data_IF_193383335820
#
_entry.id   IF_193383335820
#
_cell.length_a   1.000
_cell.length_b   1.000
_cell.length_c   1.000
_cell.angle_alpha   90.00
_cell.angle_beta   90.00
_cell.angle_gamma   90.00
#
_symmetry.space_group_name_H-M   'P 1'
#
loop_
_entity.id
_entity.type
_entity.pdbx_description
1 polymer ?
#
# COMPACT_ATOMS: atom_id res chain seq x y z
N UNK A 1 5.86 -23.60 46.65
CA UNK A 1 5.76 -22.50 46.31
C UNK A 1 6.22 -22.36 44.54
N UNK A 2 5.66 -21.74 43.63
CA UNK A 2 4.61 -20.82 43.39
C UNK A 2 3.35 -20.88 42.29
N UNK A 3 2.14 -20.06 42.56
CA UNK A 3 0.91 -20.65 41.58
C UNK A 3 1.00 -20.00 40.34
N UNK A 4 0.41 -21.08 39.53
CA UNK A 4 0.59 -20.35 38.05
C UNK A 4 -0.79 -19.50 38.01
N UNK A 5 -0.75 -18.15 38.23
CA UNK A 5 -1.67 -17.04 37.37
C UNK A 5 -2.36 -17.69 36.59
N UNK A 6 -3.49 -18.30 36.30
CA UNK A 6 -4.60 -18.25 35.47
C UNK A 6 -5.42 -17.00 35.21
N UNK A 7 -5.29 -16.60 33.92
CA UNK A 7 -6.07 -16.27 33.26
C UNK A 7 -5.89 -15.71 31.75
N UNK A 8 -6.85 -15.98 31.30
CA UNK A 8 -7.08 -15.91 29.54
C UNK A 8 -6.39 -16.65 28.23
N UNK A 9 -6.45 -18.33 28.24
CA UNK A 9 -6.94 -18.89 27.23
C UNK A 9 -8.31 -19.88 27.45
N UNK A 10 -9.44 -19.85 27.66
CA UNK A 10 -10.57 -20.78 27.37
C UNK A 10 -11.31 -20.57 25.86
N UNK A 11 -10.92 -20.99 25.18
CA UNK A 11 -11.82 -20.87 23.65
C UNK A 11 -13.10 -20.68 23.90
N UNK A 12 -13.73 -19.22 23.24
CA UNK A 12 -14.89 -19.10 23.60
C UNK A 12 -15.45 -19.74 22.93
N UNK A 13 -16.63 -19.61 23.71
CA UNK A 13 -17.68 -21.37 23.60
C UNK A 13 -18.29 -20.95 22.37
N UNK A 14 -19.07 -21.80 21.44
CA UNK A 14 -19.68 -21.90 19.97
C UNK A 14 -20.75 -20.95 20.86
N UNK A 15 -21.24 -20.74 21.97
CA UNK A 15 -22.82 -19.85 22.40
C UNK A 15 -22.40 -18.62 22.40
N UNK A 16 -21.19 -18.40 23.45
CA UNK A 16 -20.61 -17.24 23.33
C UNK A 16 -20.49 -16.07 21.51
N UNK A 17 -19.90 -17.27 21.14
CA UNK A 17 -19.65 -16.81 19.38
C UNK A 17 -20.98 -16.49 19.02
N UNK A 18 -21.97 -17.16 19.31
CA UNK A 18 -23.30 -17.22 18.53
C UNK A 18 -24.34 -15.99 19.29
N UNK A 19 -23.95 -15.55 20.53
CA UNK A 19 -24.14 -14.33 21.21
C UNK A 19 -23.77 -13.07 20.57
N UNK A 20 -22.25 -13.12 20.39
CA UNK A 20 -21.67 -12.08 20.00
C UNK A 20 -21.59 -11.35 18.64
N UNK A 21 -22.27 -12.89 17.95
CA UNK A 21 -22.89 -12.22 16.59
C UNK A 21 -24.24 -12.06 16.19
N UNK A 22 -25.04 -12.73 16.92
CA UNK A 22 -26.03 -12.13 17.47
C UNK A 22 -26.57 -10.83 17.89
N UNK A 23 -25.65 -9.93 19.18
CA UNK A 23 -25.88 -8.96 19.40
C UNK A 23 -25.62 -8.00 18.47
N UNK A 24 -24.54 -8.26 17.90
CA UNK A 24 -23.90 -7.30 16.60
C UNK A 24 -24.51 -7.78 15.19
N UNK A 25 -25.36 -8.28 14.61
CA UNK A 25 -25.95 -8.78 13.44
C UNK A 25 -27.07 -8.20 13.30
N UNK A 26 -28.28 -8.05 14.49
CA UNK A 26 -29.39 -7.46 14.38
C UNK A 26 -29.26 -6.06 14.24
N UNK A 27 -28.78 -4.99 15.13
CA UNK A 27 -28.11 -3.54 14.78
C UNK A 27 -27.64 -3.10 13.68
N UNK A 28 -26.83 -4.02 13.07
CA UNK A 28 -26.32 -4.03 11.75
C UNK A 28 -26.76 -4.19 10.48
N UNK A 29 -27.58 -5.00 10.87
CA UNK A 29 -29.16 -5.51 9.50
C UNK A 29 -29.60 -4.76 9.50
N UNK A 30 -30.29 -3.76 10.83
CA UNK A 30 -31.43 -2.89 10.72
C UNK A 30 -30.65 -1.66 10.33
N UNK A 31 -29.39 -1.28 10.35
CA UNK A 31 -28.46 0.05 10.25
C UNK A 31 -28.53 0.35 8.70
N UNK A 32 -28.13 0.20 8.08
CA UNK A 32 -27.64 -0.03 6.45
C UNK A 32 -26.81 0.24 6.30
N UNK A 33 -25.72 -0.24 7.55
CA UNK A 33 -24.35 0.61 7.87
C UNK A 33 -23.02 0.52 6.34
N UNK A 34 -22.29 1.76 6.24
CA UNK A 34 -21.72 1.79 5.22
C UNK A 34 -20.36 1.15 5.45
N UNK A 35 -20.19 0.93 4.27
CA UNK A 35 -18.95 0.16 4.07
C UNK A 35 -18.18 0.33 4.74
N UNK A 36 -17.18 1.83 5.33
CA UNK A 36 -16.36 2.21 6.11
C UNK A 36 -16.77 1.54 7.46
N UNK A 37 -17.93 1.60 7.87
CA UNK A 37 -18.32 1.05 9.32
C UNK A 37 -18.18 -0.50 9.05
N UNK A 38 -18.93 -1.40 8.78
CA UNK A 38 -18.46 -2.48 8.09
C UNK A 38 -16.82 -3.00 8.55
N UNK A 39 -15.88 -2.29 8.21
CA UNK A 39 -14.86 -2.47 7.56
C UNK A 39 -14.13 -1.82 9.06
N UNK A 40 -14.36 -1.06 10.01
CA UNK A 40 -13.94 -0.39 10.87
C UNK A 40 -14.36 -1.68 11.87
N UNK A 41 -15.69 -2.32 12.15
CA UNK A 41 -15.83 -3.73 12.87
C UNK A 41 -15.11 -4.64 12.38
N UNK A 42 -14.85 -5.03 11.56
CA UNK A 42 -13.72 -6.08 10.99
C UNK A 42 -12.21 -5.56 11.34
N UNK A 43 -11.92 -4.85 12.06
CA UNK A 43 -10.64 -4.55 11.54
C UNK A 43 -9.69 -5.61 13.29
N UNK A 44 -10.73 -5.60 14.02
CA UNK A 44 -10.33 -6.12 15.03
C UNK A 44 -9.98 -7.77 15.39
N UNK A 45 -9.11 -8.64 15.14
CA UNK A 45 -8.18 -9.58 14.74
C UNK A 45 -9.27 -10.91 13.94
N UNK A 46 -8.32 -11.65 13.00
CA UNK A 46 -8.80 -12.28 12.14
C UNK A 46 -10.15 -13.09 12.14
N UNK A 47 -10.15 -13.44 13.29
CA UNK A 47 -11.66 -14.29 13.89
C UNK A 47 -12.84 -13.57 13.76
N UNK A 48 -12.82 -12.22 14.46
CA UNK A 48 -14.18 -11.19 14.11
C UNK A 48 -14.31 -10.78 12.68
N UNK A 49 -13.01 -10.70 12.03
CA UNK A 49 -13.42 -10.15 10.71
C UNK A 49 -14.56 -11.66 9.91
N UNK A 50 -14.01 -12.89 9.94
CA UNK A 50 -14.37 -14.07 9.25
C UNK A 50 -15.93 -14.32 9.68
N UNK A 51 -16.02 -14.32 11.17
CA UNK A 51 -17.60 -13.86 11.97
C UNK A 51 -18.11 -12.60 11.20
N UNK A 52 -18.02 -12.06 10.57
CA UNK A 52 -18.42 -10.67 10.28
C UNK A 52 -19.03 -11.20 9.05
N UNK A 53 -17.96 -11.57 8.05
CA UNK A 53 -18.20 -12.04 6.64
C UNK A 53 -19.21 -13.19 6.54
N UNK A 54 -19.25 -13.60 7.23
CA UNK A 54 -19.97 -14.88 7.29
C UNK A 54 -21.66 -14.70 7.87
N UNK A 55 -21.77 -13.79 8.77
CA UNK A 55 -22.82 -12.98 9.22
C UNK A 55 -23.48 -12.16 7.91
N UNK A 56 -22.71 -11.35 7.73
CA UNK A 56 -23.12 -10.50 6.31
C UNK A 56 -23.96 -11.62 4.77
N UNK A 57 -22.99 -12.65 4.81
CA UNK A 57 -23.52 -13.36 4.04
C UNK A 57 -24.51 -14.06 4.42
N UNK A 58 -24.68 -14.71 5.22
CA UNK A 58 -25.66 -15.49 6.02
C UNK A 58 -27.35 -14.44 5.95
N UNK A 59 -26.80 -13.26 6.33
CA UNK A 59 -27.98 -12.32 5.96
C UNK A 59 -28.25 -11.35 4.83
N UNK A 60 -27.52 -12.70 3.68
CA UNK A 60 -27.86 -11.84 1.99
C UNK A 60 -27.41 -10.06 2.27
N UNK A 61 -26.75 -9.63 2.92
CA UNK A 61 -26.19 -8.55 3.55
C UNK A 61 -25.02 -8.73 1.85
N UNK A 62 -25.25 -7.75 0.69
CA UNK A 62 -23.85 -7.45 -0.22
C UNK A 62 -23.54 -6.55 0.19
N UNK A 63 -22.31 -6.80 0.68
CA UNK A 63 -20.86 -6.36 1.02
C UNK A 63 -20.08 -5.48 -0.30
N UNK A 64 -20.70 -4.37 -0.87
CA UNK A 64 -20.09 -4.04 -2.02
C UNK A 64 -19.28 -3.44 -1.98
N UNK A 65 -17.96 -4.06 -2.85
CA UNK A 65 -16.74 -3.21 -2.36
C UNK A 65 -16.59 -1.62 -2.44
N UNK A 66 -15.79 -0.80 -1.72
CA UNK A 66 -16.02 0.51 -1.74
C UNK A 66 -15.41 1.04 -3.32
N UNK A 67 -16.33 2.27 -3.54
CA UNK A 67 -15.87 2.67 -5.08
C UNK A 67 -14.13 2.69 -5.12
N UNK A 68 -13.30 3.17 -4.31
CA UNK A 68 -11.76 3.17 -4.13
C UNK A 68 -11.12 1.45 -5.01
N UNK A 69 -11.51 0.52 -4.21
CA UNK A 69 -11.14 -0.45 -4.80
C UNK A 69 -11.85 -1.28 -5.78
N UNK A 70 -12.79 -0.97 -6.38
CA UNK A 70 -13.38 -1.28 -7.69
C UNK A 70 -12.49 -0.25 -9.01
N UNK A 71 -12.18 1.02 -8.62
CA UNK A 71 -11.52 1.79 -9.39
C UNK A 71 -9.76 1.04 -9.42
N UNK A 72 -9.71 0.50 -8.48
CA UNK A 72 -8.05 -0.16 -8.49
C UNK A 72 -8.33 -1.16 -9.39
N UNK A 73 -9.50 -2.12 -9.40
CA UNK A 73 -9.48 -3.38 -10.34
C UNK A 73 -9.57 -2.97 -11.60
N UNK A 74 -10.67 -2.36 -11.90
CA UNK A 74 -9.98 -1.66 -12.97
C UNK A 74 -9.20 -1.20 -13.53
N UNK A 75 -8.45 -0.23 -12.94
CA UNK A 75 -7.26 0.08 -13.50
C UNK A 75 -5.91 -0.94 -13.65
N UNK A 76 -5.86 -1.82 -12.76
CA UNK A 76 -5.38 -3.19 -13.05
C UNK A 76 -5.60 -3.97 -14.05
N UNK A 77 -7.00 -4.27 -14.80
CA UNK A 77 -7.80 -5.05 -15.56
C UNK A 77 -7.21 -4.23 -17.35
N UNK A 78 -6.96 -3.06 -17.04
CA UNK A 78 -6.85 -2.15 -18.10
C UNK A 78 -5.18 -2.50 -18.39
N UNK A 79 -4.13 -3.09 -17.70
CA UNK A 79 -3.12 -3.60 -17.16
C UNK A 79 -2.53 -4.87 -18.06
N UNK A 80 -3.65 -5.21 -18.18
CA UNK A 80 -4.07 -6.54 -18.42
C UNK A 80 -3.98 -7.69 -17.54
N UNK A 81 -3.63 -7.09 -15.59
CA UNK A 81 -3.02 -7.51 -14.47
C UNK A 81 -5.02 -8.20 -13.97
N UNK A 82 -5.32 -9.53 -13.55
CA UNK A 82 -6.57 -9.45 -12.88
C UNK A 82 -6.02 -9.81 -11.07
N UNK A 83 -7.03 -8.84 -10.55
CA UNK A 83 -6.65 -8.49 -9.07
C UNK A 83 -7.99 -8.89 -8.23
N UNK A 84 -8.09 -9.68 -7.46
CA UNK A 84 -9.46 -9.80 -6.61
C UNK A 84 -9.24 -8.53 -5.50
N UNK A 85 -10.54 -8.34 -4.94
CA UNK A 85 -10.43 -7.34 -4.03
C UNK A 85 -11.87 -7.50 -3.22
N UNK A 86 -12.41 -8.49 -3.22
CA UNK A 86 -13.29 -8.98 -2.23
C UNK A 86 -12.71 -8.88 -0.83
N UNK A 87 -11.41 -9.45 -0.57
CA UNK A 87 -10.77 -9.61 0.67
C UNK A 87 -9.81 -8.09 0.97
N UNK A 88 -9.94 -7.40 0.50
CA UNK A 88 -8.58 -6.63 0.66
C UNK A 88 -9.66 -5.47 1.60
N UNK A 89 -8.66 -4.85 2.37
CA UNK A 89 -9.22 -3.39 3.47
C UNK A 89 -8.01 -2.41 2.69
N UNK A 90 -9.08 -1.35 2.92
CA UNK A 90 -8.17 -0.06 2.38
C UNK A 90 -7.57 0.31 4.33
N UNK A 91 -6.41 0.44 4.52
CA UNK A 91 -6.08 1.04 6.33
C UNK A 91 -7.05 2.53 5.83
N UNK A 92 -6.61 2.57 7.45
CA UNK A 92 -6.81 3.88 8.07
C UNK A 92 -6.17 5.07 7.48
N UNK A 93 -6.89 6.23 6.47
CA UNK A 93 -5.77 7.05 6.21
C UNK A 93 -5.78 8.22 6.77
N UNK A 94 -4.91 8.80 6.57
CA UNK A 94 -4.35 10.02 7.43
C UNK A 94 -5.36 10.95 6.17
N UNK A 95 -5.60 12.47 6.78
CA UNK A 95 -6.69 13.14 6.37
C UNK A 95 -5.83 13.85 4.72
N UNK A 96 -4.56 13.74 4.57
CA UNK A 96 -3.95 14.36 4.05
C UNK A 96 -3.72 13.42 2.67
N UNK A 97 -4.10 11.59 2.71
CA UNK A 97 -3.79 10.14 2.29
C UNK A 97 -5.23 10.70 1.22
N UNK A 98 -4.69 11.31 0.12
CA UNK A 98 -6.10 11.40 -1.06
C UNK A 98 -5.88 9.97 -2.07
N UNK A 99 -4.96 9.02 -2.60
CA UNK A 99 -4.55 7.96 -3.29
C UNK A 99 -4.53 6.70 -2.62
N UNK A 100 -5.19 5.67 -3.49
CA UNK A 100 -5.15 4.22 -2.56
C UNK A 100 -4.69 3.54 -3.55
N UNK A 101 -3.62 2.30 -3.65
CA UNK A 101 -3.51 1.45 -4.83
C UNK A 101 -3.84 -0.25 -4.07
N UNK A 102 -3.75 -1.03 -4.86
CA UNK A 102 -3.69 -2.25 -4.59
C UNK A 102 -2.43 -2.94 -5.08
N UNK A 103 -1.41 -3.77 -4.02
CA UNK A 103 -0.40 -3.96 -4.56
C UNK A 103 -0.18 -5.54 -4.83
N UNK A 104 -0.41 -5.67 -5.86
CA UNK A 104 -0.35 -7.36 -6.66
C UNK A 104 0.59 -8.19 -6.09
N UNK A 105 0.27 -9.07 -5.30
CA UNK A 105 1.50 -9.63 -4.96
C UNK A 105 2.36 -10.68 -6.10
N UNK A 106 0.87 -11.10 -6.68
CA UNK A 106 1.47 -12.09 -8.50
C UNK A 106 2.65 -11.05 -9.43
N UNK A 107 3.14 -9.66 -9.57
CA UNK A 107 3.83 -8.99 -10.03
C UNK A 107 5.01 -9.09 -9.14
N UNK A 108 6.06 -9.33 -9.89
CA UNK A 108 7.31 -8.65 -9.28
C UNK A 108 8.19 -7.12 -9.86
N UNK A 109 9.03 -6.75 -8.92
CA UNK A 109 9.47 -5.60 -9.13
C UNK A 109 10.35 -5.21 -10.85
N UNK A 110 10.53 -6.31 -11.03
CA UNK A 110 11.10 -6.47 -12.48
C UNK A 110 9.63 -6.55 -13.59
N UNK A 111 8.49 -7.08 -13.26
CA UNK A 111 7.36 -7.24 -14.26
C UNK A 111 6.61 -5.75 -14.06
N UNK A 112 6.91 -4.98 -12.49
CA UNK A 112 6.10 -3.61 -12.37
C UNK A 112 7.06 -2.79 -13.18
N UNK A 113 8.72 -2.66 -13.35
CA UNK A 113 9.49 -2.20 -14.09
C UNK A 113 8.84 -2.33 -15.86
N UNK A 114 9.05 -3.50 -16.26
CA UNK A 114 8.77 -3.88 -17.41
C UNK A 114 7.33 -3.49 -17.93
N UNK A 115 5.77 -3.38 -17.00
CA UNK A 115 4.66 -2.90 -17.00
C UNK A 115 4.89 -0.85 -17.25
N UNK A 116 6.01 -0.32 -16.17
CA UNK A 116 6.25 0.93 -16.68
C UNK A 116 7.05 1.15 -17.90
N UNK A 117 7.85 0.55 -18.81
CA UNK A 117 8.53 0.80 -19.85
C UNK A 117 7.72 0.42 -21.07
N UNK A 118 6.84 -0.56 -20.91
CA UNK A 118 5.63 -0.33 -21.96
C UNK A 118 4.35 0.90 -22.21
N UNK A 119 4.29 1.68 -21.24
CA UNK A 119 3.67 2.86 -21.05
C UNK A 119 4.05 4.32 -21.18
N UNK A 120 5.72 3.89 -20.61
CA UNK A 120 6.43 5.17 -21.19
C UNK A 120 7.76 5.23 -21.28
N UNK A 121 8.67 6.02 -21.69
CA UNK A 121 10.07 5.79 -21.29
C UNK A 121 10.55 5.81 -20.01
N UNK A 122 11.36 4.72 -19.75
CA UNK A 122 11.88 3.85 -18.44
C UNK A 122 13.17 3.37 -18.72
N UNK A 123 14.08 3.79 -17.63
CA UNK A 123 15.35 3.38 -17.80
C UNK A 123 16.10 2.95 -16.37
N UNK A 124 16.37 2.02 -16.06
CA UNK A 124 16.84 1.29 -14.71
C UNK A 124 18.25 1.31 -15.17
N UNK A 125 19.06 1.26 -14.13
CA UNK A 125 20.36 0.53 -13.55
C UNK A 125 20.78 -0.96 -13.66
N UNK A 126 21.53 -1.73 -14.29
CA UNK A 126 21.55 -2.94 -14.93
C UNK A 126 21.77 -3.84 -13.22
N UNK A 127 20.63 -3.51 -12.24
CA UNK A 127 20.61 -4.42 -10.82
C UNK A 127 19.56 -5.10 -11.23
N UNK A 128 18.81 -5.83 -10.66
CA UNK A 128 17.61 -7.41 -10.60
C UNK A 128 17.16 -6.61 -8.87
N UNK A 129 15.90 -5.67 -9.71
CA UNK A 129 14.94 -4.82 -8.57
C UNK A 129 14.43 -6.08 -7.80
N UNK A 130 14.30 -7.57 -8.02
CA UNK A 130 13.89 -8.05 -6.88
C UNK A 130 14.87 -8.12 -5.63
N UNK A 131 15.73 -8.35 -6.33
CA UNK A 131 16.90 -8.60 -5.30
C UNK A 131 17.03 -7.34 -4.05
N UNK A 132 16.70 -6.76 -4.03
CA UNK A 132 16.04 -5.68 -2.78
C UNK A 132 15.37 -6.62 -1.54
N UNK A 133 16.21 -6.24 -0.84
CA UNK A 133 15.86 -6.41 1.31
C UNK A 133 14.80 -5.47 1.39
N UNK A 134 13.78 -5.83 1.77
CA UNK A 134 12.32 -4.80 2.43
C UNK A 134 12.87 -4.43 4.20
N UNK A 135 13.16 -3.51 3.90
CA UNK A 135 13.27 -3.31 5.94
C UNK A 135 11.85 -3.08 6.54
N UNK A 136 10.90 -2.43 5.86
CA UNK A 136 9.77 -2.79 6.59
C UNK A 136 8.70 -3.63 5.86
N UNK A 137 7.76 -4.08 7.41
CA UNK A 137 6.92 -5.56 7.52
C UNK A 137 5.41 -5.03 6.15
N UNK A 138 4.90 -5.31 5.86
CA UNK A 138 4.13 -5.64 5.00
C UNK A 138 2.96 -6.62 4.77
N UNK A 139 1.92 -6.86 4.92
CA UNK A 139 0.63 -7.91 4.51
C UNK A 139 1.67 -9.03 3.56
N UNK A 140 1.36 -10.32 3.74
CA UNK A 140 1.78 -11.08 3.32
C UNK A 140 0.36 -11.22 1.91
N UNK A 141 0.82 -11.35 0.77
CA UNK A 141 -0.64 -11.65 -0.36
C UNK A 141 -0.65 -10.28 -0.91
N UNK A 142 -1.67 -9.74 -2.04
CA UNK A 142 -1.41 -8.67 -2.30
C UNK A 142 -2.62 -7.98 -1.35
N UNK A 143 -2.04 -6.89 -1.45
CA UNK A 143 -2.63 -5.74 0.01
C UNK A 143 -3.10 -4.07 -0.48
N UNK A 144 -3.61 -3.50 0.31
CA UNK A 144 -3.93 -1.93 0.10
C UNK A 144 -2.94 -0.85 0.76
N UNK A 145 -2.23 0.24 -0.11
CA UNK A 145 -1.68 1.24 0.65
C UNK A 145 -2.18 2.61 0.46
N UNK A 146 -2.23 2.79 1.48
CA UNK A 146 -2.48 4.83 1.26
C UNK A 146 -1.34 5.57 0.71
N UNK A 147 -1.35 6.64 -0.19
CA UNK A 147 -0.50 7.46 -0.20
C UNK A 147 -0.97 8.96 -0.36
N UNK A 148 -0.15 10.09 -0.26
CA UNK A 148 -0.49 11.28 -0.45
C UNK A 148 -0.34 11.35 -1.94
N UNK A 149 -1.46 11.72 -2.52
CA UNK A 149 -1.99 12.05 -4.09
C UNK A 149 -1.11 14.07 -4.68
N UNK A 150 -0.61 13.88 -5.80
CA UNK A 150 0.37 14.96 -6.48
C UNK A 150 1.33 14.46 -6.84
N UNK A 151 1.93 15.45 -7.42
CA UNK A 151 3.40 15.27 -8.22
C UNK A 151 4.41 14.99 -7.45
N UNK A 152 4.68 15.59 -6.35
CA UNK A 152 5.44 15.29 -4.69
C UNK A 152 4.97 15.17 -3.87
N UNK A 153 4.37 13.81 -3.99
CA UNK A 153 3.46 13.37 -2.68
C UNK A 153 4.46 13.38 -1.44
N UNK A 154 5.78 13.62 -1.08
CA UNK A 154 6.68 13.20 -0.28
C UNK A 154 7.13 14.85 0.26
N UNK A 155 7.05 15.68 -0.83
CA UNK A 155 7.53 17.04 -0.79
C UNK A 155 8.19 17.45 0.71
N UNK A 156 7.45 17.15 1.86
CA UNK A 156 7.50 17.58 3.57
C UNK A 156 8.79 16.54 3.60
N UNK A 157 9.26 15.60 3.35
CA UNK A 157 10.21 14.65 3.44
C UNK A 157 11.16 14.89 3.07
N UNK A 158 11.27 15.83 2.35
CA UNK A 158 12.69 16.03 1.67
C UNK A 158 14.02 15.91 2.69
N UNK A 159 14.83 15.65 2.23
CA UNK A 159 16.38 15.54 3.08
C UNK A 159 16.16 14.78 4.44
N UNK A 160 14.95 13.98 4.28
CA UNK A 160 14.81 13.43 5.88
C UNK A 160 15.52 11.82 5.32
N UNK A 161 16.84 11.22 5.64
CA UNK A 161 17.20 9.54 5.81
C UNK A 161 16.45 8.86 6.45
N UNK A 162 16.32 7.56 5.86
CA UNK A 162 15.31 6.59 6.35
C UNK A 162 15.97 6.42 7.73
N UNK A 163 16.90 6.87 8.60
CA UNK A 163 17.08 6.04 9.93
C UNK A 163 16.95 7.53 10.59
N UNK A 164 16.40 8.71 9.90
CA UNK A 164 16.12 9.66 10.66
C UNK A 164 14.20 9.29 11.11
N UNK A 165 14.01 9.09 9.45
CA UNK A 165 12.25 8.95 9.31
C UNK A 165 11.53 7.58 9.70
N UNK A 166 12.52 6.67 9.70
CA UNK A 166 12.13 5.68 10.90
C UNK A 166 12.15 5.64 12.19
N UNK A 167 13.12 6.74 12.95
CA UNK A 167 12.72 6.67 14.33
C UNK A 167 11.69 7.89 14.99
N UNK A 168 11.07 8.92 13.67
CA UNK A 168 9.83 9.17 13.13
C UNK A 168 8.35 8.61 13.48
N UNK A 169 8.85 7.36 13.10
CA UNK A 169 7.67 6.23 13.06
C UNK A 169 6.99 6.43 11.65
N UNK A 170 7.82 6.97 10.72
CA UNK A 170 7.14 6.85 9.50
C UNK A 170 7.02 5.40 8.37
N UNK A 171 6.41 5.16 7.74
CA UNK A 171 6.56 4.04 6.81
C UNK A 171 6.57 4.74 5.73
N UNK A 172 7.76 4.02 4.55
CA UNK A 172 7.57 4.09 3.58
C UNK A 172 7.69 3.43 2.18
N UNK A 173 7.20 4.23 1.12
CA UNK A 173 6.80 3.25 0.10
C UNK A 173 8.66 2.29 -0.29
N UNK A 174 8.09 1.06 -0.50
CA UNK A 174 9.06 -0.08 -0.98
C UNK A 174 9.00 -0.03 -2.09
N UNK A 175 9.53 -0.45 -3.17
CA UNK A 175 10.02 -0.50 -4.71
C UNK A 175 9.04 -0.63 -5.46
N UNK A 176 7.95 -2.02 -4.71
CA UNK A 176 7.09 -2.54 -5.52
C UNK A 176 5.96 -1.14 -5.58
N UNK A 177 5.69 -0.87 -4.53
CA UNK A 177 4.72 0.57 -3.84
C UNK A 177 4.79 1.84 -4.61
N UNK A 178 6.30 2.04 -5.03
CA UNK A 178 6.74 3.22 -5.71
C UNK A 178 7.06 2.71 -7.17
N UNK A 179 6.77 1.79 -7.44
CA UNK A 179 6.44 1.39 -9.08
C UNK A 179 5.12 2.18 -9.31
N UNK A 180 4.38 1.16 -8.25
CA UNK A 180 2.81 1.21 -8.49
C UNK A 180 2.17 2.34 -8.26
N UNK A 181 2.64 3.16 -7.64
CA UNK A 181 2.81 4.61 -7.17
C UNK A 181 2.83 5.51 -8.88
N UNK A 182 3.75 5.09 -9.49
CA UNK A 182 4.20 5.62 -10.74
C UNK A 182 3.69 5.24 -11.96
N UNK A 183 3.12 3.77 -11.98
CA UNK A 183 1.97 3.71 -13.31
C UNK A 183 0.73 4.35 -12.90
N UNK A 184 0.42 4.45 -11.79
CA UNK A 184 -0.94 5.04 -11.90
C UNK A 184 -0.82 6.43 -11.76
N UNK A 185 0.12 6.88 -11.40
CA UNK A 185 0.19 8.22 -11.74
C UNK A 185 -0.13 8.66 -13.56
N UNK A 186 0.65 7.99 -14.05
CA UNK A 186 1.30 8.43 -15.52
C UNK A 186 0.36 7.43 -16.53
N UNK A 187 -0.34 6.15 -16.58
CA UNK A 187 -1.09 5.71 -17.48
C UNK A 187 -2.62 6.02 -17.27
N UNK A 188 -3.24 6.91 -16.66
CA UNK A 188 -4.62 7.15 -16.80
C UNK A 188 -4.47 8.46 -17.56
N UNK A 189 -3.79 9.02 -17.83
CA UNK A 189 -3.29 10.50 -18.54
C UNK A 189 -2.78 10.36 -20.00
N UNK A 190 -2.68 9.40 -20.46
CA UNK A 190 -3.09 8.91 -22.14
C UNK A 190 -1.67 9.72 -22.89
N UNK A 191 -0.97 10.42 -22.02
CA UNK A 191 0.30 11.24 -22.50
C UNK A 191 1.89 11.18 -22.26
N UNK A 192 2.26 10.75 -23.68
CA UNK A 192 4.17 10.49 -23.44
C UNK A 192 4.35 11.14 -22.73
N UNK A 193 3.99 12.72 -22.13
CA UNK A 193 4.81 13.62 -21.64
C UNK A 193 4.09 14.49 -20.06
N UNK A 194 3.24 13.80 -19.92
CA UNK A 194 2.49 14.85 -19.18
C UNK A 194 2.07 14.69 -17.41
N UNK A 195 2.45 13.71 -16.68
CA UNK A 195 2.58 13.48 -15.56
C UNK A 195 3.14 12.67 -14.64
N UNK A 196 4.58 12.50 -14.09
CA UNK A 196 4.99 11.79 -13.54
C UNK A 196 5.44 11.89 -12.16
N UNK A 197 5.46 11.23 -11.40
CA UNK A 197 6.05 11.67 -10.05
C UNK A 197 7.33 11.78 -9.48
N UNK A 198 8.30 12.92 -9.08
CA UNK A 198 9.18 12.92 -7.95
C UNK A 198 9.87 13.48 -9.13
N UNK A 199 9.22 14.88 -9.71
CA UNK A 199 10.00 15.93 -11.06
C UNK A 199 10.76 16.73 -10.40
N UNK A 200 10.40 17.58 -9.21
CA UNK A 200 11.87 18.43 -8.47
C UNK A 200 13.25 17.65 -7.90
N UNK A 201 13.12 15.86 -7.90
CA UNK A 201 14.09 15.64 -6.73
C UNK A 201 13.45 14.11 -7.41
N UNK A 202 13.61 12.56 -6.41
CA UNK A 202 13.48 11.28 -6.55
C UNK A 202 13.23 10.83 -5.20
N UNK A 203 12.61 9.87 -5.00
CA UNK A 203 12.35 9.21 -3.70
C UNK A 203 12.95 7.80 -4.17
N UNK A 204 14.15 7.81 -2.53
CA UNK A 204 14.34 6.74 -1.76
C UNK A 204 13.17 6.21 -1.58
N UNK A 205 12.95 4.67 -1.42
CA UNK A 205 12.33 3.28 -0.96
C UNK A 205 13.12 2.88 -0.10
N UNK A 206 12.41 2.10 1.21
CA UNK A 206 12.45 1.60 1.98
C UNK A 206 13.27 0.13 1.75
N UNK A 207 14.09 0.25 0.80
CA UNK A 207 15.04 -0.82 0.46
C UNK A 207 16.27 -1.02 0.91
N UNK A 208 16.84 -1.73 0.78
CA UNK A 208 18.49 -1.77 1.08
C UNK A 208 18.77 -3.43 -0.21
N UNK A 209 19.61 -3.04 -1.11
CA UNK A 209 20.97 -4.08 -1.64
C UNK A 209 22.15 -4.19 -0.74
N UNK A 210 22.56 -5.19 -1.88
CA UNK A 210 24.06 -5.60 -0.99
C UNK A 210 25.18 -4.02 -1.20
N UNK A 211 25.53 -3.56 0.13
CA UNK A 211 26.01 -2.18 -0.17
C UNK A 211 25.60 -1.34 0.52
N UNK A 212 24.13 -1.38 1.42
CA UNK A 212 23.48 -0.38 2.03
C UNK A 212 22.96 0.83 0.90
N UNK A 213 23.26 0.54 -0.30
CA UNK A 213 21.67 1.19 -1.63
C UNK A 213 20.83 0.81 -1.53
N UNK A 214 20.28 2.11 -1.33
CA UNK A 214 18.46 2.28 -1.34
C UNK A 214 17.89 1.97 -2.85
N UNK A 215 17.02 1.43 -3.07
CA UNK A 215 16.28 1.93 -4.40
C UNK A 215 15.72 3.47 -5.39
N UNK A 216 16.27 4.43 -5.49
CA UNK A 216 15.84 5.47 -5.99
C UNK A 216 15.00 5.28 -6.92
N UNK A 217 13.60 6.24 -7.08
CA UNK A 217 12.84 6.40 -7.91
C UNK A 217 12.48 7.92 -8.77
N UNK A 218 13.16 8.34 -9.95
CA UNK A 218 12.49 9.78 -10.45
C UNK A 218 12.03 9.58 -11.96
N UNK A 219 11.42 11.04 -12.07
CA UNK A 219 11.41 11.54 -13.83
C UNK A 219 12.52 12.59 -13.90
N UNK A 220 12.94 12.06 -14.83
CA UNK A 220 13.92 13.11 -15.21
C UNK A 220 13.44 13.89 -16.64
N UNK A 221 13.54 14.96 -16.01
CA UNK A 221 12.51 16.04 -17.30
C UNK A 221 13.73 16.44 -18.69
N UNK A 222 14.51 16.15 -18.18
CA UNK A 222 15.30 16.60 -19.42
C UNK A 222 15.37 15.60 -20.47
N UNK A 223 15.27 14.59 -20.06
CA UNK A 223 15.10 13.03 -21.34
C UNK A 223 13.84 12.42 -20.99
N UNK A 224 12.76 13.23 -21.36
CA UNK A 224 11.56 12.50 -20.73
C UNK A 224 11.63 11.18 -20.36
N UNK A 225 12.12 10.53 -19.41
CA UNK A 225 12.68 9.16 -19.18
C UNK A 225 12.56 8.88 -17.62
N UNK A 226 11.37 7.64 -17.22
CA UNK A 226 11.67 7.46 -15.19
C UNK A 226 12.51 6.61 -15.23
N UNK A 227 13.12 7.01 -14.33
CA UNK A 227 14.43 6.43 -13.92
C UNK A 227 14.66 6.01 -12.44
N UNK A 228 15.02 4.50 -12.46
CA UNK A 228 15.03 3.82 -11.13
C UNK A 228 16.92 3.48 -11.56
N UNK A 229 17.31 3.61 -10.34
CA UNK A 229 18.78 3.78 -9.38
C UNK A 229 18.95 3.08 -8.30
N UNK A 230 20.24 3.17 -8.53
CA UNK A 230 20.63 3.20 -6.65
C UNK A 230 20.90 4.42 -6.58
N UNK A 231 21.04 4.29 -4.58
CA UNK A 231 20.75 5.91 -3.80
C UNK A 231 21.66 5.78 -2.76
N UNK A 232 22.65 6.08 -2.24
CA UNK A 232 22.59 5.80 -0.66
C UNK A 232 21.68 6.58 0.02
N UNK A 233 21.15 5.50 1.28
CA UNK A 233 20.03 5.53 1.75
C UNK A 233 20.05 7.08 2.55
N UNK A 234 20.94 7.42 2.90
CA UNK A 234 21.29 8.85 3.96
C UNK A 234 21.66 10.13 3.28
N UNK A 235 21.14 10.36 1.83
CA UNK A 235 21.37 11.50 0.81
C UNK A 235 20.48 12.48 1.75
N UNK A 236 21.24 13.32 2.20
CA UNK A 236 19.92 14.60 3.31
C UNK A 236 20.63 15.83 2.78
N UNK A 237 20.37 16.10 1.76
CA UNK A 237 20.87 17.83 0.83
C UNK A 237 19.20 17.90 0.49
N UNK A 238 19.15 19.16 1.57
CA UNK A 238 17.77 19.82 1.79
C UNK A 238 17.68 20.06 0.47
N UNK A 239 17.85 21.00 -1.08
CA UNK A 239 17.71 21.05 -1.64
C UNK A 239 17.43 20.37 -2.96
N UNK A 240 18.24 19.51 -2.96
CA UNK A 240 18.24 18.66 -4.16
C UNK A 240 18.53 17.12 -3.71
N UNK A 241 18.33 16.84 -2.20
CA UNK A 241 18.21 15.59 -1.45
C UNK A 241 17.11 14.66 -1.89
N UNK A 242 17.30 13.25 -1.79
CA UNK A 242 16.41 12.58 -2.01
C UNK A 242 15.37 12.40 -0.88
N UNK A 243 13.90 12.26 -1.22
CA UNK A 243 12.70 12.17 -0.33
C UNK A 243 12.31 10.54 -0.22
N UNK A 244 11.48 10.06 0.61
CA UNK A 244 10.90 9.14 1.32
C UNK A 244 9.61 9.49 0.86
N UNK A 245 8.85 8.28 0.14
CA UNK A 245 7.48 8.30 0.17
C UNK A 245 6.57 8.09 1.44
N UNK A 246 5.76 8.28 2.17
CA UNK A 246 5.28 8.14 3.22
C UNK A 246 3.74 7.55 2.69
N UNK A 247 3.65 6.25 3.33
CA UNK A 247 2.46 5.15 3.08
C UNK A 247 1.62 4.90 4.49
N UNK A 248 0.46 4.79 4.36
CA UNK A 248 -0.06 4.03 5.35
C UNK A 248 -0.99 2.55 4.91
#
# INVERSE_FOLDING_TARGET
MAKQHGTDLKPTTPEQHAILTGETALPVAKANPSFALMQKLASNKTTKRRALTATSKALEIELIPGPRLIREQQFWAKLGVAVVIDDLMIPELPTDFTEVAIIPDTLTCEQLFALCAKHFLSWKYDYDLNKSTRKQVRPKGTYVVGYRGGIEPDLEHRGKGYGVATKEGLIFMNPKERLVAELRYAVPNGVYLSRHLDVKGGTVTSSLTLGAISFLARWNTLNSTFIVNASVQSYTLPDCGHRQVVCA
#
